data_IF_151677635668
#
_entry.id   IF_151677635668
#
_cell.length_a   1.000
_cell.length_b   1.000
_cell.length_c   1.000
_cell.angle_alpha   90.00
_cell.angle_beta   90.00
_cell.angle_gamma   90.00
#
_symmetry.space_group_name_H-M   'P 1'
#
loop_
_entity.id
_entity.type
_entity.pdbx_description
1 polymer ?
#
# COMPACT_ATOMS: atom_id res chain seq x y z
N UNK A 1 27.92 -22.06 1.73
CA UNK A 1 28.59 -21.14 2.07
C UNK A 1 27.66 -19.81 1.87
N UNK A 2 27.36 -19.30 2.90
CA UNK A 2 26.25 -18.51 3.21
C UNK A 2 27.17 -16.91 4.54
N UNK A 3 27.03 -16.10 3.35
CA UNK A 3 27.47 -14.42 3.71
C UNK A 3 27.29 -14.08 4.76
N UNK A 4 27.57 -14.17 6.08
CA UNK A 4 27.43 -13.06 7.32
C UNK A 4 27.14 -12.36 6.92
N UNK A 5 25.52 -10.71 6.91
CA UNK A 5 25.74 -10.03 7.22
C UNK A 5 25.47 -9.07 8.81
N UNK A 6 26.41 -7.98 8.78
CA UNK A 6 26.76 -7.31 9.71
C UNK A 6 25.88 -6.17 10.14
N UNK A 7 25.52 -5.52 10.77
CA UNK A 7 24.84 -4.03 11.49
C UNK A 7 25.43 -3.02 10.77
N UNK A 8 24.98 -2.15 10.15
CA UNK A 8 25.70 -1.11 9.82
C UNK A 8 25.20 0.43 10.73
N UNK A 9 26.13 0.66 10.90
CA UNK A 9 26.49 2.12 11.76
C UNK A 9 26.25 3.34 11.14
N UNK A 10 25.60 4.28 11.57
CA UNK A 10 25.56 5.61 10.75
C UNK A 10 26.34 6.44 12.15
N UNK A 11 27.78 6.65 11.48
CA UNK A 11 28.49 8.26 12.37
C UNK A 11 28.34 9.27 11.15
N UNK A 12 27.66 9.96 11.11
CA UNK A 12 27.46 11.70 10.21
C UNK A 12 28.34 13.04 11.12
N UNK A 13 29.40 12.66 11.15
CA UNK A 13 30.20 14.18 11.65
C UNK A 13 30.33 15.21 10.28
N UNK A 14 29.08 16.40 10.89
CA UNK A 14 29.51 17.62 10.26
C UNK A 14 30.52 18.44 10.40
N UNK A 15 31.27 18.58 9.31
CA UNK A 15 32.38 19.67 9.12
C UNK A 15 31.95 20.48 8.28
N UNK A 16 31.62 21.99 9.30
CA UNK A 16 31.60 23.23 8.81
C UNK A 16 32.26 24.01 8.43
N UNK A 17 32.91 24.31 7.32
CA UNK A 17 34.10 25.36 6.96
C UNK A 17 33.85 26.87 6.88
N UNK A 18 34.39 27.59 7.46
CA UNK A 18 34.11 29.29 7.63
C UNK A 18 34.59 30.44 6.24
N UNK A 19 33.51 30.77 5.82
CA UNK A 19 33.85 31.86 5.03
C UNK A 19 33.34 33.05 6.10
N UNK A 20 34.64 33.78 5.81
CA UNK A 20 34.23 35.26 6.13
C UNK A 20 33.97 36.55 5.12
N UNK A 21 32.64 36.89 5.19
CA UNK A 21 32.24 37.98 4.24
C UNK A 21 31.92 39.21 4.91
N UNK A 22 32.53 40.36 4.30
CA UNK A 22 32.47 41.49 5.25
C UNK A 22 30.68 42.13 5.14
N UNK A 23 30.32 42.77 6.62
CA UNK A 23 28.95 43.62 6.66
C UNK A 23 28.68 44.83 6.15
N UNK A 24 28.20 44.65 5.23
CA UNK A 24 27.60 46.07 4.42
C UNK A 24 26.47 46.52 5.61
N UNK A 25 26.72 47.70 6.02
CA UNK A 25 25.90 48.56 7.24
C UNK A 25 24.31 48.70 6.81
N UNK A 26 23.51 47.66 7.14
CA UNK A 26 21.84 48.10 5.97
C UNK A 26 21.58 49.10 7.31
N UNK A 27 21.12 49.66 7.27
CA UNK A 27 20.09 50.68 8.27
C UNK A 27 19.10 49.53 8.73
N UNK A 28 19.09 49.67 10.21
CA UNK A 28 17.69 48.67 10.49
C UNK A 28 16.51 49.13 10.22
N UNK A 29 15.55 48.79 9.80
CA UNK A 29 14.12 48.82 10.24
C UNK A 29 13.66 48.64 11.59
N UNK A 30 12.95 49.75 12.11
CA UNK A 30 12.08 49.55 13.38
C UNK A 30 11.08 48.01 13.48
N UNK A 31 11.50 46.84 13.94
CA UNK A 31 10.36 46.48 13.61
C UNK A 31 9.66 47.23 14.59
N UNK A 32 8.43 46.88 14.24
CA UNK A 32 7.02 47.35 14.93
C UNK A 32 6.65 46.04 15.93
N UNK A 33 6.68 46.01 17.40
CA UNK A 33 6.64 44.94 18.11
C UNK A 33 5.91 44.04 18.06
N UNK A 34 4.50 44.23 17.43
CA UNK A 34 3.16 43.67 16.95
C UNK A 34 3.55 42.40 16.15
N UNK A 35 4.16 42.72 14.92
CA UNK A 35 4.32 41.75 13.91
C UNK A 35 5.53 40.33 14.92
N UNK A 36 6.55 40.62 15.48
CA UNK A 36 7.81 39.71 16.56
C UNK A 36 6.64 39.25 17.02
N UNK A 37 5.38 39.53 17.90
CA UNK A 37 4.66 38.93 18.71
C UNK A 37 4.08 38.36 18.09
N UNK A 38 3.53 38.54 16.93
CA UNK A 38 1.95 37.90 16.37
C UNK A 38 3.13 36.27 15.81
N UNK A 39 4.44 36.75 14.77
CA UNK A 39 4.95 35.17 14.46
C UNK A 39 5.09 33.82 15.54
N UNK A 40 5.77 35.36 16.83
CA UNK A 40 6.52 34.31 17.65
C UNK A 40 4.84 33.54 18.23
N UNK A 41 3.81 34.10 18.48
CA UNK A 41 2.30 33.38 19.16
C UNK A 41 2.02 32.51 17.99
N UNK A 42 2.41 32.67 16.95
CA UNK A 42 2.15 31.43 15.42
C UNK A 42 2.84 30.00 15.69
N UNK A 43 4.38 30.58 15.67
CA UNK A 43 5.23 29.55 16.35
C UNK A 43 5.39 28.70 17.41
N UNK A 44 4.64 28.94 17.74
CA UNK A 44 4.35 28.66 19.98
C UNK A 44 2.83 27.97 19.52
N UNK A 45 1.92 28.40 18.85
CA UNK A 45 0.93 27.62 18.60
C UNK A 45 0.97 26.64 17.81
N UNK A 46 1.79 26.60 16.75
CA UNK A 46 2.03 25.34 15.92
C UNK A 46 3.01 24.54 16.55
N UNK A 47 3.92 24.65 17.71
CA UNK A 47 4.88 23.87 18.28
C UNK A 47 3.50 23.02 19.46
N UNK A 48 2.67 24.07 20.17
CA UNK A 48 2.07 23.00 21.12
C UNK A 48 0.97 22.34 20.32
N UNK A 49 0.59 22.63 19.46
CA UNK A 49 -0.78 21.59 18.38
C UNK A 49 0.29 20.52 18.08
N UNK A 50 1.76 20.61 17.42
CA UNK A 50 2.05 19.43 17.39
C UNK A 50 2.46 18.46 18.41
N UNK A 51 3.32 19.07 19.54
CA UNK A 51 3.18 17.85 20.62
C UNK A 51 1.90 17.74 21.44
N UNK A 52 0.63 17.99 21.39
CA UNK A 52 -0.18 17.26 21.40
C UNK A 52 -0.63 16.35 20.65
N UNK A 53 -0.64 16.68 19.14
CA UNK A 53 -0.90 15.31 18.37
C UNK A 53 0.19 14.34 18.44
N UNK A 54 1.71 14.77 18.96
CA UNK A 54 2.47 14.16 19.33
C UNK A 54 2.39 12.79 20.73
N UNK A 55 1.66 13.65 21.73
CA UNK A 55 1.20 12.98 22.64
C UNK A 55 -0.19 11.75 22.42
N UNK A 56 -0.96 12.20 21.79
CA UNK A 56 -2.36 11.62 22.04
C UNK A 56 -1.32 9.78 20.85
N UNK A 57 -0.43 10.36 20.03
CA UNK A 57 0.10 9.21 19.08
C UNK A 57 0.99 8.65 19.77
N UNK A 58 1.06 8.96 21.20
CA UNK A 58 2.28 8.36 21.85
C UNK A 58 1.67 6.59 22.25
N UNK A 59 0.15 6.73 23.06
CA UNK A 59 -0.13 5.23 23.17
C UNK A 59 -0.52 4.39 22.34
N UNK A 60 -0.61 4.94 20.88
CA UNK A 60 -0.77 4.26 19.73
C UNK A 60 0.31 3.74 19.50
N UNK A 61 1.68 4.31 19.54
CA UNK A 61 3.12 3.89 19.02
C UNK A 61 3.68 2.92 20.35
N UNK A 62 3.27 3.09 21.58
CA UNK A 62 3.19 2.14 22.82
C UNK A 62 3.29 0.82 22.46
N UNK A 63 1.74 0.86 22.10
CA UNK A 63 0.88 -0.43 21.63
C UNK A 63 1.54 -1.59 20.37
N UNK A 64 2.12 -0.68 19.21
CA UNK A 64 2.50 -1.21 18.12
C UNK A 64 3.82 -1.37 18.36
N UNK A 65 4.65 -0.93 18.94
CA UNK A 65 6.16 -1.52 19.27
C UNK A 65 5.40 -2.53 20.00
N UNK A 66 4.96 -2.34 21.08
CA UNK A 66 4.57 -4.11 21.78
C UNK A 66 4.30 -5.05 20.66
N UNK A 67 2.76 -4.97 20.52
CA UNK A 67 2.53 -6.16 19.14
C UNK A 67 3.48 -6.41 17.92
N UNK A 68 4.78 -5.29 17.45
CA UNK A 68 5.20 -5.91 16.45
C UNK A 68 6.65 -6.80 17.80
N UNK A 69 7.29 -6.32 18.74
CA UNK A 69 7.54 -7.22 19.77
C UNK A 69 7.39 -8.52 20.13
N UNK A 70 6.14 -8.60 20.05
CA UNK A 70 5.29 -9.74 20.58
C UNK A 70 5.65 -10.68 19.01
N UNK A 71 4.83 -10.10 18.04
CA UNK A 71 4.75 -10.75 16.92
C UNK A 71 6.42 -11.56 16.44
N UNK A 72 7.53 -10.62 16.97
CA UNK A 72 8.68 -11.07 16.51
C UNK A 72 9.33 -12.13 17.88
N UNK A 73 8.55 -11.97 18.69
CA UNK A 73 9.23 -13.33 19.39
C UNK A 73 8.27 -14.39 19.24
N UNK A 74 7.04 -14.28 18.89
CA UNK A 74 6.38 -15.38 18.56
C UNK A 74 6.67 -15.96 17.03
N UNK A 75 7.33 -15.19 16.19
CA UNK A 75 7.73 -15.55 15.12
C UNK A 75 9.47 -16.05 14.89
N UNK A 76 9.79 -16.14 15.99
CA UNK A 76 11.06 -16.75 16.29
C UNK A 76 10.69 -18.61 16.60
N UNK A 77 9.47 -18.17 16.89
CA UNK A 77 9.44 -19.96 17.75
C UNK A 77 7.93 -20.47 16.19
N UNK A 78 8.00 -19.81 15.19
CA UNK A 78 7.11 -20.21 14.32
C UNK A 78 7.54 -21.55 13.21
N UNK A 79 6.60 -22.60 13.89
CA UNK A 79 6.46 -23.51 13.06
C UNK A 79 5.67 -23.58 11.98
N UNK A 80 6.05 -24.16 10.77
CA UNK A 80 4.83 -24.11 9.99
C UNK A 80 4.04 -24.55 10.14
N UNK A 81 2.50 -24.37 10.08
CA UNK A 81 1.81 -25.07 10.10
C UNK A 81 1.49 -26.52 8.98
N UNK A 82 0.97 -27.31 9.82
CA UNK A 82 1.07 -29.06 9.11
C UNK A 82 0.16 -28.88 8.09
N UNK A 83 1.09 -29.93 7.15
CA UNK A 83 0.93 -30.10 5.79
C UNK A 83 -0.38 -30.85 5.70
N UNK A 84 -0.95 -31.37 6.24
CA UNK A 84 -2.06 -32.04 6.18
C UNK A 84 -3.50 -30.89 6.50
N UNK A 85 -3.16 -29.60 7.02
CA UNK A 85 -4.22 -28.74 7.28
C UNK A 85 -3.95 -27.87 5.96
N UNK A 86 -2.65 -27.78 5.42
CA UNK A 86 -2.56 -26.81 3.93
C UNK A 86 -2.84 -27.89 2.79
N UNK A 87 -3.01 -29.14 2.81
CA UNK A 87 -3.76 -30.10 1.62
C UNK A 87 -5.28 -29.97 1.93
N UNK A 88 -6.06 -30.06 3.31
CA UNK A 88 -7.44 -29.93 3.65
C UNK A 88 -7.63 -28.96 3.06
N UNK A 89 -7.34 -27.45 3.22
CA UNK A 89 -7.54 -26.04 2.86
C UNK A 89 -7.71 -26.40 1.48
N UNK A 90 -6.47 -26.90 0.48
CA UNK A 90 -6.75 -26.53 -0.67
C UNK A 90 -7.91 -27.55 -1.48
N UNK A 91 -8.01 -28.84 -0.56
CA UNK A 91 -9.28 -29.93 -0.73
C UNK A 91 -10.53 -29.10 -0.75
N UNK A 92 -10.40 -28.28 0.12
CA UNK A 92 -11.69 -27.52 0.26
C UNK A 92 -12.28 -26.14 -0.60
N UNK A 93 -10.89 -25.74 -1.20
CA UNK A 93 -10.98 -24.89 -2.21
C UNK A 93 -11.15 -25.24 -3.47
N UNK A 94 -11.17 -26.44 -3.60
CA UNK A 94 -10.86 -27.32 -5.28
C UNK A 94 -9.86 -26.72 -5.59
N UNK A 95 -8.29 -27.01 -5.39
CA UNK A 95 -7.29 -26.36 -5.50
C UNK A 95 -5.97 -28.08 -5.37
N UNK A 96 -7.04 -28.98 -4.81
CA UNK A 96 -5.74 -30.35 -4.87
C UNK A 96 -6.40 -31.24 -5.87
N UNK A 97 -5.05 -31.84 -6.82
CA UNK A 97 -3.99 -30.76 -6.89
C UNK A 97 -4.28 -29.29 -7.27
N UNK A 98 -2.93 -28.45 -7.15
CA UNK A 98 -3.19 -27.29 -7.52
C UNK A 98 -3.20 -27.37 -9.24
N UNK A 99 -4.04 -26.39 -10.09
CA UNK A 99 -3.56 -26.43 -11.50
C UNK A 99 -2.38 -26.54 -11.54
N UNK A 100 -1.47 -26.72 -13.14
CA UNK A 100 -0.85 -26.03 -13.52
C UNK A 100 -0.15 -24.84 -13.63
N UNK A 101 1.07 -24.99 -13.64
CA UNK A 101 1.34 -23.12 -13.37
C UNK A 101 1.38 -22.80 -14.97
N UNK A 102 0.73 -21.61 -15.09
CA UNK A 102 1.18 -21.68 -16.03
C UNK A 102 1.98 -19.80 -16.58
N UNK A 103 2.08 -19.17 -18.39
CA UNK A 103 2.64 -18.04 -18.40
C UNK A 103 1.65 -16.82 -17.61
N UNK A 104 2.08 -15.64 -16.92
CA UNK A 104 1.51 -14.95 -16.29
C UNK A 104 0.34 -14.01 -17.34
N UNK A 105 1.11 -13.80 -18.39
CA UNK A 105 0.80 -13.07 -19.56
C UNK A 105 0.69 -11.51 -19.38
N UNK A 106 1.58 -10.62 -18.58
CA UNK A 106 0.97 -10.04 -17.62
C UNK A 106 1.54 -8.67 -18.84
N UNK A 107 0.75 -7.41 -19.12
CA UNK A 107 0.55 -6.41 -20.23
C UNK A 107 0.39 -5.00 -19.02
N UNK A 108 0.95 -4.15 -19.24
CA UNK A 108 1.00 -2.75 -18.91
C UNK A 108 0.44 -2.03 -20.40
N UNK A 109 -0.97 -1.29 -19.94
CA UNK A 109 -1.63 -0.95 -20.93
C UNK A 109 -1.65 0.75 -20.88
N UNK A 110 -1.08 1.24 -19.28
CA UNK A 110 -0.68 2.45 -19.27
C UNK A 110 0.03 3.10 -18.01
N UNK A 111 0.51 4.11 -18.30
CA UNK A 111 1.34 4.69 -16.83
C UNK A 111 1.06 6.29 -16.54
N UNK A 112 1.00 6.50 -15.72
CA UNK A 112 0.27 7.72 -15.07
C UNK A 112 1.65 8.02 -13.90
N UNK A 113 1.98 9.19 -13.91
CA UNK A 113 3.12 10.04 -12.68
C UNK A 113 2.15 10.85 -12.11
N UNK A 114 2.21 10.65 -10.73
CA UNK A 114 1.91 11.79 -10.14
C UNK A 114 2.24 12.34 -8.43
N UNK A 115 3.12 13.18 -8.48
CA UNK A 115 2.88 13.78 -6.62
C UNK A 115 4.25 12.21 -6.20
N UNK A 116 5.00 11.87 -6.96
CA UNK A 116 6.38 11.11 -6.71
C UNK A 116 5.81 9.52 -6.87
N UNK A 117 4.46 9.12 -7.29
CA UNK A 117 4.18 8.10 -7.76
C UNK A 117 3.85 7.54 -8.71
N UNK A 118 4.06 6.71 -9.27
CA UNK A 118 4.07 6.08 -10.64
C UNK A 118 2.83 5.27 -10.48
N UNK A 119 1.62 5.21 -11.06
CA UNK A 119 1.11 3.93 -11.53
C UNK A 119 0.55 3.25 -12.77
N UNK A 120 1.00 2.26 -12.84
CA UNK A 120 1.30 1.30 -14.27
C UNK A 120 0.04 0.09 -14.04
N UNK A 121 -1.30 0.91 -14.66
CA UNK A 121 -2.21 0.01 -15.11
C UNK A 121 -1.92 -0.95 -15.93
N UNK A 122 -2.45 -2.31 -15.71
CA UNK A 122 -1.83 -3.39 -16.07
C UNK A 122 -2.70 -4.66 -16.33
N UNK A 123 -2.68 -5.31 -16.83
CA UNK A 123 -3.71 -6.53 -16.81
C UNK A 123 -2.54 -8.31 -16.94
N UNK A 124 -3.13 -9.21 -16.37
CA UNK A 124 -3.02 -10.37 -16.36
C UNK A 124 -3.25 -11.38 -16.95
N UNK A 125 -2.90 -13.13 -17.30
CA UNK A 125 -3.87 -14.52 -16.66
C UNK A 125 -3.53 -14.59 -15.41
N UNK A 126 -4.47 -15.18 -14.72
CA UNK A 126 -4.12 -15.51 -13.18
C UNK A 126 -4.20 -17.57 -13.67
N UNK A 127 -5.24 -17.45 -14.89
CA UNK A 127 -5.37 -18.94 -15.58
C UNK A 127 -5.80 -18.85 -17.16
N UNK A 128 -5.80 -19.51 -17.99
CA UNK A 128 -5.54 -19.36 -19.14
C UNK A 128 -7.12 -18.61 -19.87
N UNK A 129 -7.32 -17.60 -20.04
CA UNK A 129 -8.35 -17.14 -20.81
C UNK A 129 -8.80 -16.06 -19.26
N UNK A 130 -8.64 -16.59 -18.10
CA UNK A 130 -8.71 -15.60 -17.03
C UNK A 130 -8.25 -14.04 -16.35
N UNK A 131 -8.48 -13.32 -17.18
CA UNK A 131 -8.25 -11.87 -16.77
C UNK A 131 -8.23 -11.23 -15.69
N UNK A 132 -6.79 -10.97 -14.91
CA UNK A 132 -6.95 -9.78 -13.52
C UNK A 132 -6.38 -8.68 -13.90
N UNK A 133 -7.13 -7.61 -13.84
CA UNK A 133 -6.84 -6.20 -14.06
C UNK A 133 -6.19 -5.69 -12.71
N UNK A 134 -5.62 -5.19 -13.04
CA UNK A 134 -4.50 -4.39 -11.56
C UNK A 134 -3.78 -3.01 -11.89
N UNK A 135 -3.85 -2.39 -10.32
CA UNK A 135 -2.93 -0.81 -10.92
C UNK A 135 -1.39 -1.27 -9.69
N UNK A 136 -0.50 -1.04 -10.64
CA UNK A 136 1.14 -1.06 -9.73
C UNK A 136 0.98 0.19 -9.26
N UNK A 137 1.22 0.65 -7.90
CA UNK A 137 1.94 1.65 -7.08
C UNK A 137 2.99 2.01 -7.10
N UNK A 138 4.01 2.78 -6.83
CA UNK A 138 5.47 2.85 -6.89
C UNK A 138 5.69 4.63 -6.46
N UNK A 139 7.09 4.15 -5.79
CA UNK A 139 7.37 5.46 -5.77
C UNK A 139 8.33 5.40 -7.29
N UNK A 140 8.45 7.07 -7.61
CA UNK A 140 8.97 6.94 -9.13
C UNK A 140 10.13 7.06 -9.03
N UNK A 141 11.03 7.08 -7.84
CA UNK A 141 12.49 6.87 -7.55
C UNK A 141 12.59 5.95 -6.81
N UNK A 142 13.45 4.49 -7.26
CA UNK A 142 13.77 3.58 -6.43
C UNK A 142 14.90 2.86 -6.54
N UNK A 143 15.54 3.57 -5.53
CA UNK A 143 17.25 2.94 -5.45
C UNK A 143 17.68 1.92 -4.65
N UNK A 144 16.64 1.25 -3.71
CA UNK A 144 16.69 -0.25 -3.09
C UNK A 144 15.66 -0.78 -3.58
N UNK A 145 16.10 -2.39 -3.41
CA UNK A 145 14.57 -3.00 -3.09
C UNK A 145 12.84 -2.62 -2.01
N UNK A 146 12.38 -2.38 -2.91
CA UNK A 146 10.88 -1.87 -1.69
C UNK A 146 10.19 -2.91 -1.57
N UNK A 147 9.97 -3.01 0.18
CA UNK A 147 8.57 -3.95 0.68
C UNK A 147 7.81 -3.42 -0.86
N UNK A 148 6.97 -5.13 -1.08
CA UNK A 148 6.10 -5.11 -1.66
C UNK A 148 4.47 -5.64 -0.99
N UNK A 149 3.71 -4.95 -1.37
CA UNK A 149 1.81 -5.37 -0.94
C UNK A 149 1.16 -6.04 -1.70
N UNK A 150 0.50 -6.95 -1.73
CA UNK A 150 -0.66 -7.14 -2.57
C UNK A 150 -1.79 -6.83 -2.35
N UNK A 151 -2.78 -6.10 -2.63
CA UNK A 151 -4.02 -5.49 -2.16
C UNK A 151 -5.45 -5.97 -2.90
N UNK A 152 -6.09 -6.52 -1.77
CA UNK A 152 -6.85 -7.10 -1.97
C UNK A 152 -8.51 -6.21 -1.93
N UNK A 153 -9.12 -6.07 -3.26
CA UNK A 153 -10.04 -4.96 -2.57
C UNK A 153 -11.24 -5.51 -1.91
N UNK A 154 -11.85 -4.97 -1.38
CA UNK A 154 -13.44 -4.98 -1.06
C UNK A 154 -14.73 -4.97 -2.08
N UNK A 155 -15.82 -4.36 -1.69
CA UNK A 155 -16.98 -4.15 -2.09
C UNK A 155 -16.93 -3.02 -2.95
N UNK A 156 -16.33 -2.01 -2.76
CA UNK A 156 -16.26 -0.70 -3.59
C UNK A 156 -16.33 -0.47 -4.77
N UNK A 157 -17.60 -0.10 -5.68
CA UNK A 157 -17.26 0.18 -7.16
C UNK A 157 -17.35 1.48 -7.31
N UNK A 158 -16.95 1.83 -8.51
CA UNK A 158 -16.57 3.00 -9.15
C UNK A 158 -16.97 2.80 -10.62
N UNK A 159 -18.26 3.26 -10.95
CA UNK A 159 -19.20 3.11 -12.25
C UNK A 159 -19.32 5.17 -12.54
N UNK A 160 -18.68 4.84 -13.94
CA UNK A 160 -19.51 6.47 -14.61
C UNK A 160 -20.19 6.27 -16.34
N UNK A 161 -20.99 6.73 -16.24
CA UNK A 161 -21.61 6.65 -17.55
C UNK A 161 -21.58 4.54 -17.96
N UNK A 162 -21.70 4.04 -17.27
CA UNK A 162 -22.33 2.94 -17.29
C UNK A 162 -21.07 2.00 -17.36
N UNK A 163 -19.92 2.24 -17.47
CA UNK A 163 -18.69 1.56 -17.53
C UNK A 163 -18.35 1.50 -16.03
N UNK A 164 -17.72 0.03 -15.76
CA UNK A 164 -17.14 -0.55 -14.60
C UNK A 164 -15.52 -0.23 -14.66
N UNK A 165 -14.76 0.50 -13.64
CA UNK A 165 -13.30 1.00 -13.49
C UNK A 165 -12.52 0.28 -12.66
N UNK A 166 -13.57 -0.51 -12.21
CA UNK A 166 -13.58 -2.05 -10.99
C UNK A 166 -12.99 -1.21 -9.57
N UNK A 167 -13.17 -2.53 -8.91
CA UNK A 167 -12.88 -1.92 -7.35
C UNK A 167 -11.48 -1.26 -6.63
N UNK A 168 -10.68 -1.57 -7.47
CA UNK A 168 -8.88 -1.33 -7.35
C UNK A 168 -9.54 0.18 -7.76
N UNK A 169 -10.50 0.89 -8.19
CA UNK A 169 -10.64 2.15 -8.25
C UNK A 169 -10.94 3.30 -6.76
N UNK A 170 -11.70 2.58 -6.23
CA UNK A 170 -12.54 3.23 -5.52
C UNK A 170 -11.27 2.74 -4.04
N UNK A 171 -10.44 1.70 -4.01
CA UNK A 171 -9.41 1.44 -3.54
C UNK A 171 -8.05 1.93 -4.14
N UNK A 172 -8.12 3.17 -4.56
CA UNK A 172 -6.30 3.40 -5.58
C UNK A 172 -5.78 4.59 -4.38
N UNK A 173 -6.32 5.23 -3.39
CA UNK A 173 -5.63 5.78 -2.54
C UNK A 173 -4.88 5.35 -1.74
N UNK A 174 -5.13 3.52 -0.96
CA UNK A 174 -4.39 2.69 -0.53
C UNK A 174 -3.38 2.50 -1.53
N UNK A 175 -2.98 2.04 -2.50
CA UNK A 175 -1.90 2.26 -3.38
C UNK A 175 -0.94 3.33 -3.24
N UNK A 176 -1.97 4.37 -3.43
CA UNK A 176 -1.23 5.76 -3.20
C UNK A 176 -0.85 5.81 -2.22
N UNK A 177 -0.96 6.11 -1.02
CA UNK A 177 -0.50 6.18 0.25
C UNK A 177 0.56 4.94 0.48
N UNK A 178 0.62 3.97 0.07
CA UNK A 178 1.80 3.01 0.16
C UNK A 178 2.83 3.37 -0.37
N UNK A 179 2.58 3.43 -2.09
CA UNK A 179 3.88 4.05 -3.05
C UNK A 179 4.18 5.13 -1.97
N UNK A 180 3.68 6.28 -1.70
CA UNK A 180 4.25 7.78 -1.35
C UNK A 180 5.24 7.55 -0.09
N UNK A 181 4.90 5.83 0.59
CA UNK A 181 6.12 5.90 2.23
C UNK A 181 7.00 4.78 1.36
N UNK A 182 7.09 4.52 0.20
CA UNK A 182 8.48 3.60 -0.10
C UNK A 182 7.93 2.52 -0.25
N UNK A 183 6.45 2.01 -0.36
CA UNK A 183 6.32 0.57 -1.08
C UNK A 183 6.37 0.40 -2.08
N UNK A 184 5.79 -0.61 -3.01
CA UNK A 184 5.14 -0.56 -3.97
C UNK A 184 3.90 -1.66 -3.60
N UNK A 185 2.96 -1.05 -3.88
CA UNK A 185 1.73 -1.75 -3.70
C UNK A 185 0.93 -2.06 -5.24
N UNK A 186 0.70 -3.67 -5.42
CA UNK A 186 -0.24 -4.04 -6.25
C UNK A 186 -1.56 -4.14 -5.87
N UNK A 187 -2.48 -3.16 -6.82
CA UNK A 187 -3.64 -3.15 -6.55
C UNK A 187 -4.87 -4.07 -7.37
N UNK A 188 -5.13 -5.26 -7.33
CA UNK A 188 -5.94 -6.36 -8.08
C UNK A 188 -7.45 -6.16 -7.61
N UNK A 189 -8.14 -6.13 -9.03
CA UNK A 189 -9.73 -6.36 -8.83
C UNK A 189 -10.40 -7.64 -8.51
N UNK A 190 -11.33 -7.38 -7.65
CA UNK A 190 -11.95 -8.69 -7.47
C UNK A 190 -12.74 -8.87 -8.53
N UNK A 191 -13.24 -10.65 -8.79
CA UNK A 191 -14.41 -11.34 -9.56
C UNK A 191 -15.31 -10.20 -8.89
N UNK A 192 -16.47 -10.18 -10.05
CA UNK A 192 -17.65 -9.49 -10.16
C UNK A 192 -17.21 -7.94 -9.78
N UNK A 193 -16.49 -7.63 -9.41
CA UNK A 193 -16.59 -6.05 -9.33
C UNK A 193 -15.69 -4.83 -10.03
N UNK A 194 -14.51 -6.25 -10.26
CA UNK A 194 -13.40 -5.51 -11.18
C UNK A 194 -13.91 -4.71 -12.68
N UNK A 195 -13.14 -3.94 -13.70
CA UNK A 195 -13.16 -4.17 -14.58
C UNK A 195 -14.22 -4.89 -15.85
N UNK A 196 -13.75 -6.11 -15.51
CA UNK A 196 -14.15 -7.25 -16.21
C UNK A 196 -15.19 -7.60 -14.88
N UNK A 197 -16.15 -7.08 -15.39
CA UNK A 197 -17.50 -7.44 -14.22
C UNK A 197 -18.32 -8.84 -14.83
N UNK A 198 -18.64 -9.35 -13.61
CA UNK A 198 -19.33 -10.90 -13.54
C UNK A 198 -20.16 -10.82 -12.43
N UNK A 199 -21.36 -11.34 -12.27
CA UNK A 199 -22.29 -11.98 -11.52
C UNK A 199 -21.93 -13.19 -10.53
N UNK A 200 -22.11 -13.11 -9.61
CA UNK A 200 -22.10 -14.77 -8.75
C UNK A 200 -22.82 -14.68 -7.57
N UNK A 201 -24.25 -13.53 -7.47
CA UNK A 201 -25.18 -14.08 -6.76
C UNK A 201 -26.82 -14.69 -7.44
N UNK A 202 -26.73 -15.53 -8.77
CA UNK A 202 -27.38 -15.84 -9.63
C UNK A 202 -28.53 -16.68 -8.29
N UNK A 203 -28.58 -17.27 -7.70
CA UNK A 203 -29.63 -17.66 -6.92
C UNK A 203 -30.51 -16.86 -6.15
N UNK A 204 -29.73 -16.37 -5.43
CA UNK A 204 -30.23 -15.55 -4.59
C UNK A 204 -30.87 -14.32 -4.82
N UNK A 205 -29.90 -13.42 -5.86
CA UNK A 205 -30.86 -12.22 -5.94
C UNK A 205 -31.03 -11.90 -7.41
N UNK A 206 -31.00 -13.20 -8.12
CA UNK A 206 -31.31 -13.01 -9.47
C UNK A 206 -32.53 -14.22 -10.37
N UNK A 207 -32.69 -14.96 -9.65
CA UNK A 207 -33.66 -16.13 -9.49
C UNK A 207 -33.00 -17.39 -10.47
N UNK A 208 -31.30 -17.29 -10.73
CA UNK A 208 -30.78 -17.94 -11.47
C UNK A 208 -30.80 -19.63 -10.97
N UNK A 209 -31.95 -20.34 -11.02
CA UNK A 209 -31.60 -22.04 -10.34
C UNK A 209 -31.31 -22.49 -11.21
N UNK A 210 -30.72 -22.44 -12.60
CA UNK A 210 -30.39 -22.79 -13.48
C UNK A 210 -29.10 -22.83 -13.23
N UNK A 211 -27.88 -22.38 -12.97
CA UNK A 211 -26.79 -21.89 -12.39
C UNK A 211 -26.33 -23.50 -11.67
N UNK A 212 -27.12 -24.16 -11.02
CA UNK A 212 -26.82 -25.07 -10.17
C UNK A 212 -25.91 -26.13 -11.16
N UNK A 213 -27.34 -26.45 -12.28
CA UNK A 213 -26.92 -27.19 -13.58
C UNK A 213 -25.48 -27.16 -14.39
N UNK A 214 -24.82 -25.80 -14.25
CA UNK A 214 -23.79 -25.40 -15.11
C UNK A 214 -22.72 -25.41 -14.23
N UNK A 215 -22.56 -26.10 -12.83
CA UNK A 215 -21.67 -26.12 -11.61
C UNK A 215 -21.00 -24.67 -11.62
N UNK A 216 -22.26 -23.74 -11.29
CA UNK A 216 -22.02 -22.46 -10.47
C UNK A 216 -22.53 -22.49 -9.06
N UNK A 217 -21.74 -22.02 -8.64
CA UNK A 217 -22.33 -22.09 -7.30
C UNK A 217 -22.33 -20.58 -6.33
N UNK A 218 -23.30 -19.86 -5.53
CA UNK A 218 -23.40 -18.79 -5.30
C UNK A 218 -22.75 -18.93 -4.03
N UNK A 219 -21.61 -18.77 -3.80
CA UNK A 219 -20.67 -18.13 -2.66
C UNK A 219 -20.62 -17.07 -2.58
#
# INVERSE_FOLDING_TARGET
>A
MLANARPIRFLGSFVTGGVSRRLARLRRPRANSSIVLLAVFCLVGYSAAASAQDADNSIWMDYLEGRVSSIEARSRDFEPGDPESRRQLLEMLGLDPLPPRTPLLARTTGTVERDGVVVEKLHFQSLPGLYVTANLYRPAVIEAPCPAVLYLCGHGGVKENGVSYGNKVHYQHHGFWMASHGFICLTIDSLQLGEIEAIHHGTYRYDRWWWLGRGYTPA
#
